data_IF_444126251865
#
_entry.id   IF_444126251865
#
_cell.length_a   1.000
_cell.length_b   1.000
_cell.length_c   1.000
_cell.angle_alpha   90.00
_cell.angle_beta   90.00
_cell.angle_gamma   90.00
#
_symmetry.space_group_name_H-M   'P 1'
#
loop_
_entity.id
_entity.type
_entity.pdbx_description
1 polymer ?
#
# COMPACT_ATOMS: atom_id res chain seq x y z
N UNK A 1 13.19 -0.44 0.82
CA UNK A 1 12.13 0.44 0.48
C UNK A 1 13.00 0.86 -0.94
N UNK A 2 13.44 1.87 -1.37
CA UNK A 2 14.19 2.18 -2.66
C UNK A 2 13.56 1.40 -3.93
N UNK A 3 14.12 0.09 -3.36
CA UNK A 3 14.25 -1.24 -4.36
C UNK A 3 12.88 -1.70 -5.22
N UNK A 4 11.70 -1.77 -3.76
CA UNK A 4 10.78 -2.11 -4.43
C UNK A 4 9.87 -0.90 -4.74
N UNK A 5 10.25 0.43 -4.54
CA UNK A 5 9.11 1.26 -5.57
C UNK A 5 9.77 1.22 -7.01
N UNK A 6 11.17 1.18 -7.22
CA UNK A 6 11.71 1.16 -8.52
C UNK A 6 11.23 -0.53 -9.49
N UNK A 7 10.89 -0.93 -9.09
CA UNK A 7 10.43 -2.70 -8.98
C UNK A 7 8.68 -2.19 -9.37
N UNK A 8 7.76 -1.47 -8.97
CA UNK A 8 6.52 -1.46 -8.74
C UNK A 8 6.50 -0.02 -9.86
N UNK A 9 6.89 0.62 -9.71
CA UNK A 9 6.98 1.55 -11.32
C UNK A 9 7.74 1.08 -12.60
N UNK A 10 8.25 -0.05 -12.38
CA UNK A 10 9.19 -0.90 -13.52
C UNK A 10 7.55 -1.52 -14.28
N UNK A 11 6.72 -1.99 -13.14
CA UNK A 11 5.66 -2.79 -13.29
C UNK A 11 6.20 -4.31 -12.86
N UNK A 12 7.15 -4.39 -12.46
CA UNK A 12 7.69 -5.82 -11.81
C UNK A 12 7.16 -6.39 -10.20
N UNK A 13 5.59 -5.96 -10.22
CA UNK A 13 4.74 -6.24 -9.21
C UNK A 13 5.11 -7.06 -8.67
N UNK A 14 5.38 -8.70 -8.84
CA UNK A 14 5.62 -9.67 -8.10
C UNK A 14 7.16 -9.36 -7.33
N UNK A 15 8.09 -8.97 -7.52
CA UNK A 15 9.32 -8.60 -7.02
C UNK A 15 8.76 -7.32 -6.06
N UNK A 16 8.34 -6.18 -6.54
CA UNK A 16 8.32 -5.34 -5.15
C UNK A 16 7.31 -6.11 -4.31
N UNK A 17 6.46 -6.74 -4.84
CA UNK A 17 5.33 -6.97 -3.43
C UNK A 17 6.17 -8.02 -2.49
N UNK A 18 7.29 -8.87 -2.67
CA UNK A 18 7.92 -9.71 -2.09
C UNK A 18 9.05 -8.84 -1.08
N UNK A 19 9.48 -7.49 -1.72
CA UNK A 19 10.44 -7.06 -0.89
C UNK A 19 9.39 -6.53 0.04
N UNK A 20 8.56 -5.62 -0.43
CA UNK A 20 7.40 -4.99 0.83
C UNK A 20 6.95 -5.80 2.06
N UNK A 21 6.30 -6.86 1.93
CA UNK A 21 6.14 -8.45 2.58
C UNK A 21 7.41 -8.44 3.58
N UNK A 22 8.59 -8.44 2.40
CA UNK A 22 9.65 -8.67 3.90
C UNK A 22 9.85 -7.26 4.99
N UNK A 23 9.95 -6.08 4.28
CA UNK A 23 9.89 -4.87 5.31
C UNK A 23 8.96 -5.11 5.98
N UNK A 24 7.58 -5.03 6.02
CA UNK A 24 6.59 -5.47 6.72
C UNK A 24 7.03 -6.83 8.13
N UNK A 25 7.37 -8.16 7.56
CA UNK A 25 7.34 -9.25 8.40
C UNK A 25 8.56 -8.61 9.71
N UNK A 26 9.96 -7.60 8.94
CA UNK A 26 10.71 -7.08 10.15
C UNK A 26 10.13 -6.23 10.52
N UNK A 27 9.54 -5.03 10.26
CA UNK A 27 9.21 -3.69 10.93
C UNK A 27 7.58 -3.42 10.70
N UNK A 28 6.83 -4.48 11.36
CA UNK A 28 4.98 -4.31 11.27
C UNK A 28 4.47 -3.15 11.10
N UNK A 29 4.86 -2.08 11.38
CA UNK A 29 4.62 -0.51 11.65
C UNK A 29 5.44 0.39 10.91
N UNK A 30 6.02 -0.42 9.22
CA UNK A 30 6.52 0.53 8.65
C UNK A 30 5.69 0.90 7.50
N UNK A 31 4.89 2.16 7.58
CA UNK A 31 3.97 2.71 7.33
C UNK A 31 3.68 2.82 6.13
N UNK A 32 5.35 3.15 5.31
CA UNK A 32 4.90 3.39 4.11
C UNK A 32 4.88 1.86 3.28
N UNK A 33 5.53 0.86 3.62
CA UNK A 33 5.77 -0.28 2.93
C UNK A 33 3.94 -0.77 3.03
N UNK A 34 3.61 -0.88 4.34
CA UNK A 34 2.50 -1.25 4.06
C UNK A 34 1.21 -0.39 2.62
N UNK A 35 1.61 0.58 3.06
CA UNK A 35 0.98 1.46 1.86
C UNK A 35 1.19 1.38 0.33
N UNK A 36 2.45 1.34 0.20
CA UNK A 36 3.07 0.82 -1.29
C UNK A 36 1.98 -0.73 -1.86
N UNK A 37 2.61 -1.27 -0.50
CA UNK A 37 1.68 -2.86 -0.59
C UNK A 37 0.42 -2.94 -0.99
N UNK A 38 -0.05 -2.23 0.03
CA UNK A 38 -1.83 -2.00 -0.27
C UNK A 38 -1.95 -1.44 -1.73
N UNK A 39 -1.29 -0.36 -2.20
CA UNK A 39 -1.73 0.14 -3.40
C UNK A 39 -1.00 -0.99 -4.38
N UNK A 40 -0.40 -1.45 -4.35
CA UNK A 40 -0.27 -2.50 -5.27
C UNK A 40 -0.93 -3.82 -5.58
N UNK A 41 -1.45 -4.30 -4.14
CA UNK A 41 -2.59 -5.33 -4.56
C UNK A 41 -4.10 -4.66 -4.75
N UNK A 42 -4.31 -3.30 -4.59
CA UNK A 42 -5.16 -2.82 -5.26
C UNK A 42 -5.23 -3.01 -6.60
N UNK A 43 -4.25 -2.42 -7.33
CA UNK A 43 -3.52 -2.70 -8.77
C UNK A 43 -3.18 -3.85 -9.54
N UNK A 44 -3.32 -4.91 -8.29
CA UNK A 44 -3.60 -6.39 -9.01
C UNK A 44 -4.90 -7.16 -8.73
N UNK A 45 -5.86 -6.46 -8.33
CA UNK A 45 -7.26 -6.75 -8.07
C UNK A 45 -7.25 -7.47 -6.56
N UNK A 46 -6.51 -7.19 -5.89
CA UNK A 46 -6.57 -7.56 -4.27
C UNK A 46 -7.05 -6.69 -3.72
N UNK A 47 -8.38 -6.18 -4.19
CA UNK A 47 -8.38 -4.94 -2.80
C UNK A 47 -8.50 -5.11 -1.70
N UNK A 48 -9.31 -6.01 -1.25
CA UNK A 48 -9.92 -6.30 0.61
C UNK A 48 -8.34 -6.24 0.85
N UNK A 49 -7.74 -7.29 0.49
CA UNK A 49 -6.35 -7.26 1.56
C UNK A 49 -5.34 -5.94 1.09
N UNK A 50 -5.29 -5.13 -0.42
CA UNK A 50 -5.09 -3.50 -0.47
C UNK A 50 -5.70 -2.97 0.83
N UNK A 51 -7.05 -2.99 1.01
CA UNK A 51 -7.68 -2.05 1.60
C UNK A 51 -7.36 -1.70 3.07
N UNK A 52 -7.31 -2.57 3.70
CA UNK A 52 -6.44 -3.43 5.46
C UNK A 52 -4.84 -2.63 5.45
N UNK A 53 -4.25 -2.56 4.30
CA UNK A 53 -2.60 -2.32 4.52
C UNK A 53 -2.97 -0.65 4.55
N UNK A 54 -3.75 -0.21 3.18
CA UNK A 54 -3.61 1.17 3.50
C UNK A 54 -4.37 2.08 5.06
N UNK A 55 -5.38 1.24 4.62
CA UNK A 55 -6.15 1.80 6.58
C UNK A 55 -4.90 1.78 7.50
N UNK A 56 -4.22 0.47 7.69
CA UNK A 56 -3.00 0.41 8.36
C UNK A 56 -1.84 1.66 8.13
N UNK A 57 -1.58 2.30 7.02
CA UNK A 57 -0.78 3.39 6.53
C UNK A 57 -1.44 4.51 7.29
N UNK A 58 -2.52 4.67 6.88
CA UNK A 58 -3.18 6.18 7.63
C UNK A 58 -3.18 5.93 8.98
N UNK A 59 -3.29 5.16 9.76
CA UNK A 59 -3.46 5.00 10.84
C UNK A 59 -1.70 4.79 12.04
N UNK A 60 -1.04 4.67 10.79
CA UNK A 60 -0.06 4.99 11.41
C UNK A 60 1.02 6.31 11.27
N UNK A 61 0.42 6.83 10.09
CA UNK A 61 0.51 8.51 9.41
C UNK A 61 -0.64 9.59 9.02
N UNK A 62 -1.38 9.55 10.12
CA UNK A 62 -2.68 10.42 9.90
C UNK A 62 -2.78 11.52 9.39
N UNK A 63 -1.64 12.33 9.24
CA UNK A 63 -1.34 13.74 8.56
C UNK A 63 -0.58 13.61 7.40
N UNK A 64 -0.15 12.53 6.87
CA UNK A 64 0.54 12.48 5.75
C UNK A 64 -0.77 12.14 4.18
N UNK A 65 -0.62 13.24 3.70
CA UNK A 65 -1.73 13.20 2.80
C UNK A 65 -1.61 12.86 1.76
N UNK A 66 -0.53 12.01 1.24
CA UNK A 66 -0.60 11.12 -0.06
C UNK A 66 -0.81 10.19 0.23
N UNK A 67 -1.14 9.35 1.44
CA UNK A 67 -1.77 8.28 1.94
C UNK A 67 -3.22 8.78 2.01
N UNK A 68 -3.56 9.67 2.84
CA UNK A 68 -5.08 9.80 2.77
C UNK A 68 -5.89 10.37 1.36
N UNK A 69 -4.98 10.76 0.67
CA UNK A 69 -5.70 11.19 -0.66
C UNK A 69 -5.68 9.48 -2.00
N UNK A 70 -4.81 8.56 -1.52
CA UNK A 70 -4.89 7.56 -1.70
C UNK A 70 -5.73 6.13 -1.19
N UNK A 71 -5.81 6.28 -0.18
CA UNK A 71 -7.23 5.69 0.71
C UNK A 71 -8.42 6.28 0.23
N UNK A 72 -8.80 7.11 -0.18
CA UNK A 72 -9.72 8.01 -0.46
C UNK A 72 -10.23 7.73 -1.87
N UNK A 73 -9.02 7.71 -2.86
CA UNK A 73 -9.18 6.51 -4.19
C UNK A 73 -9.26 5.41 -4.22
N UNK A 74 -8.98 4.32 -3.29
CA UNK A 74 -9.37 3.29 -3.29
C UNK A 74 -10.58 3.23 -2.16
N UNK A 75 -11.02 3.37 -2.05
CA UNK A 75 -12.51 3.62 -1.25
C UNK A 75 -13.27 3.82 -2.27
N UNK A 76 -12.91 4.86 -2.83
CA UNK A 76 -14.08 5.44 -3.79
C UNK A 76 -14.09 4.34 -4.98
N UNK A 77 -12.63 3.72 -5.22
CA UNK A 77 -12.81 2.62 -6.43
C UNK A 77 -13.62 0.97 -6.26
N UNK A 78 -14.09 0.93 -4.67
CA UNK A 78 -14.43 -0.17 -3.98
C UNK A 78 -16.31 0.48 -3.71
N UNK A 79 -15.88 1.46 -4.38
CA UNK A 79 -17.99 1.78 -4.06
C UNK A 79 -18.13 2.01 -2.56
N UNK A 80 -16.66 2.20 -1.54
CA UNK A 80 -17.13 2.33 -0.20
C UNK A 80 -17.34 3.63 0.40
N UNK A 81 -18.03 4.34 1.03
CA UNK A 81 -17.73 5.66 1.08
C UNK A 81 -16.91 6.19 2.37
N UNK A 82 -15.88 7.08 1.60
CA UNK A 82 -14.72 7.18 2.74
C UNK A 82 -15.06 7.93 4.70
#
# INVERSE_FOLDING_TARGET
MQQALQLHQAGRRQEAETIYRQVLARQPKHAAAAHFLGLLLHQTGRSEEGLDLIERSVSLQPTNPDFLNNFGTVMRDLGRPA
#
